data_IF_259720156983
#
_entry.id   IF_259720156983
#
_cell.length_a   1.000
_cell.length_b   1.000
_cell.length_c   1.000
_cell.angle_alpha   90.00
_cell.angle_beta   90.00
_cell.angle_gamma   90.00
#
_symmetry.space_group_name_H-M   'P 1'
#
loop_
_entity.id
_entity.type
_entity.pdbx_description
1 polymer ?
#
# COMPACT_ATOMS: atom_id res chain seq x y z
N UNK A 1 10.90 -8.11 33.34
CA UNK A 1 9.68 -6.68 32.87
C UNK A 1 9.47 -6.47 32.05
N UNK A 2 7.80 -6.74 31.27
CA UNK A 2 7.89 -6.47 30.03
C UNK A 2 7.73 -5.23 29.10
N UNK A 3 8.70 -5.56 28.11
CA UNK A 3 8.36 -3.98 27.59
C UNK A 3 6.31 -4.41 26.67
N UNK A 4 5.49 -3.57 27.27
CA UNK A 4 4.67 -3.72 27.51
C UNK A 4 4.59 -2.40 26.44
N UNK A 5 3.56 -1.88 25.61
CA UNK A 5 2.84 -1.33 24.29
C UNK A 5 4.14 -0.19 23.74
N UNK A 6 4.64 -1.10 22.59
CA UNK A 6 6.03 -0.43 21.63
C UNK A 6 4.41 0.17 20.69
N UNK A 7 3.74 1.71 21.18
CA UNK A 7 2.87 2.15 20.48
C UNK A 7 3.23 2.75 18.96
N UNK A 8 2.86 2.24 18.18
CA UNK A 8 3.19 2.55 16.54
C UNK A 8 3.25 4.02 16.90
N UNK A 9 4.03 4.91 16.51
CA UNK A 9 4.08 6.71 16.00
C UNK A 9 4.65 6.73 14.55
N UNK A 10 4.20 7.93 14.26
CA UNK A 10 4.88 8.34 13.02
C UNK A 10 5.68 9.50 13.14
N UNK A 11 6.08 10.28 12.08
CA UNK A 11 6.41 11.65 12.21
C UNK A 11 5.42 12.22 11.38
N UNK A 12 4.80 13.34 11.87
CA UNK A 12 3.57 13.74 11.38
C UNK A 12 3.88 15.07 10.36
N UNK A 13 5.25 15.61 10.93
CA UNK A 13 6.12 16.76 10.39
C UNK A 13 7.14 16.68 10.03
N UNK A 14 7.83 15.73 8.53
CA UNK A 14 9.08 15.86 8.28
C UNK A 14 10.37 16.94 8.68
N UNK A 15 9.67 18.73 7.67
CA UNK A 15 10.49 19.07 7.67
C UNK A 15 10.79 19.82 9.25
N UNK A 16 9.62 20.01 10.19
CA UNK A 16 9.75 20.18 11.29
C UNK A 16 10.98 19.75 12.36
N UNK A 17 10.86 18.20 11.86
CA UNK A 17 11.44 17.37 12.81
C UNK A 17 13.08 17.33 12.05
N UNK A 18 13.44 17.27 10.67
CA UNK A 18 14.75 17.59 10.00
C UNK A 18 15.13 18.91 10.73
N UNK A 19 14.27 19.88 10.79
CA UNK A 19 14.87 21.86 11.83
C UNK A 19 15.20 20.70 13.43
N UNK A 20 14.56 20.59 14.04
CA UNK A 20 14.73 20.02 15.24
C UNK A 20 15.57 19.00 15.56
N UNK A 21 16.23 18.04 14.63
CA UNK A 21 17.42 17.10 14.17
C UNK A 21 18.91 17.73 14.27
N UNK A 22 18.72 18.82 13.31
CA UNK A 22 19.37 19.73 13.13
C UNK A 22 20.56 20.12 14.14
N UNK A 23 19.77 20.32 15.33
CA UNK A 23 20.51 20.73 16.50
C UNK A 23 21.11 19.93 17.46
N UNK A 24 20.97 18.27 17.22
CA UNK A 24 21.36 17.27 18.11
C UNK A 24 22.64 17.17 18.49
N UNK A 25 23.32 17.80 17.83
CA UNK A 25 24.96 17.73 17.98
C UNK A 25 25.06 18.70 19.05
N UNK A 26 24.34 19.52 19.55
CA UNK A 26 24.61 20.69 20.68
C UNK A 26 24.27 19.84 22.24
N UNK A 27 23.18 18.77 21.68
CA UNK A 27 22.57 18.36 23.23
C UNK A 27 22.97 16.47 23.09
N UNK A 28 23.38 16.26 22.10
CA UNK A 28 23.95 14.84 22.30
C UNK A 28 25.56 14.92 22.31
N UNK A 29 26.26 13.94 23.59
CA UNK A 29 27.29 14.22 24.05
C UNK A 29 28.38 13.06 23.20
N UNK A 30 28.08 13.24 21.67
CA UNK A 30 29.23 12.46 20.88
C UNK A 30 30.43 12.30 21.27
N UNK A 31 31.02 11.47 22.11
CA UNK A 31 32.52 11.52 22.07
C UNK A 31 33.26 11.54 20.43
N UNK A 32 34.16 12.70 20.56
CA UNK A 32 34.91 12.66 18.96
C UNK A 32 36.20 11.45 19.22
N UNK A 33 36.04 10.21 19.57
CA UNK A 33 37.13 9.63 19.68
C UNK A 33 37.11 8.70 20.98
N UNK A 34 37.66 7.09 21.41
CA UNK A 34 37.53 6.76 22.44
C UNK A 34 36.04 5.99 22.46
N UNK A 35 36.30 4.97 23.53
CA UNK A 35 35.25 4.31 23.33
C UNK A 35 33.83 5.01 24.48
N UNK A 36 32.84 5.01 23.39
CA UNK A 36 31.31 5.45 23.79
C UNK A 36 30.61 4.24 24.87
N UNK A 37 31.28 5.15 25.57
CA UNK A 37 30.52 4.67 27.24
C UNK A 37 28.71 4.41 27.12
N UNK A 38 28.50 3.51 27.81
CA UNK A 38 27.36 3.25 28.03
C UNK A 38 25.82 4.42 28.23
N UNK A 39 26.41 4.98 29.24
CA UNK A 39 25.90 5.88 29.81
C UNK A 39 26.03 7.27 28.90
N UNK A 40 26.69 7.58 28.42
CA UNK A 40 26.56 8.57 27.24
C UNK A 40 26.08 8.35 25.94
N UNK A 41 25.66 6.90 26.01
CA UNK A 41 24.85 6.27 24.71
C UNK A 41 23.28 6.25 24.76
N UNK A 42 23.20 5.97 26.19
CA UNK A 42 21.43 6.38 26.39
C UNK A 42 20.84 7.75 26.04
N UNK A 43 22.11 8.40 27.32
CA UNK A 43 22.13 9.86 26.80
C UNK A 43 21.23 10.50 25.76
N UNK A 44 22.66 10.41 24.48
CA UNK A 44 22.30 10.35 23.22
C UNK A 44 20.73 9.77 22.74
N UNK A 45 20.53 8.26 23.07
CA UNK A 45 19.10 8.34 22.90
C UNK A 45 18.00 8.68 23.21
N UNK A 46 18.20 8.86 24.52
CA UNK A 46 16.71 9.80 25.09
C UNK A 46 16.93 10.66 24.56
N UNK A 47 17.99 11.86 24.35
CA UNK A 47 18.00 13.30 23.74
C UNK A 47 17.46 13.17 22.32
N UNK A 48 17.56 12.21 21.67
CA UNK A 48 16.69 12.10 20.52
C UNK A 48 15.35 11.59 20.53
N UNK A 49 15.19 10.91 21.18
CA UNK A 49 13.62 10.25 21.35
C UNK A 49 13.20 11.51 22.07
N UNK A 50 13.24 12.24 23.07
CA UNK A 50 13.32 13.67 23.40
C UNK A 50 12.48 14.79 22.31
N UNK A 51 13.69 14.96 21.76
CA UNK A 51 13.57 15.84 20.76
C UNK A 51 12.72 15.52 19.11
N UNK A 52 12.67 14.25 18.71
CA UNK A 52 11.30 13.79 17.86
C UNK A 52 10.25 13.79 18.54
N UNK A 53 10.22 13.49 19.90
CA UNK A 53 8.66 12.51 20.88
C UNK A 53 7.69 13.91 19.80
N UNK A 54 7.58 15.13 20.23
CA UNK A 54 6.73 15.91 19.76
C UNK A 54 6.28 16.19 18.60
N UNK A 55 7.08 15.40 17.46
CA UNK A 55 7.22 15.40 16.29
C UNK A 55 6.45 14.19 16.04
N UNK A 56 5.80 13.31 16.87
CA UNK A 56 5.37 12.16 16.45
C UNK A 56 3.98 12.17 16.86
N UNK A 57 3.28 11.40 15.85
CA UNK A 57 1.68 11.47 16.59
C UNK A 57 1.43 9.73 16.41
N UNK A 58 0.52 9.51 17.83
CA UNK A 58 0.13 8.27 18.01
C UNK A 58 -0.66 7.82 16.40
N UNK A 59 -0.17 6.13 16.18
CA UNK A 59 -0.88 5.64 14.91
C UNK A 59 -2.24 5.30 15.81
N UNK A 60 -3.29 6.09 16.06
CA UNK A 60 -4.82 5.68 16.37
C UNK A 60 -5.32 4.28 15.25
N UNK A 61 -5.57 3.46 16.04
CA UNK A 61 -6.20 2.21 15.35
C UNK A 61 -7.44 2.89 14.88
N UNK A 62 -8.10 4.51 15.39
CA UNK A 62 -9.20 4.82 14.97
C UNK A 62 -8.72 5.51 13.42
N UNK A 63 -10.00 4.95 12.53
CA UNK A 63 -9.72 5.97 11.35
C UNK A 63 -10.47 7.35 11.30
N UNK A 64 -9.53 8.23 11.71
CA UNK A 64 -9.48 9.19 11.42
C UNK A 64 -9.50 10.14 9.87
N UNK A 65 -10.48 10.37 9.09
CA UNK A 65 -10.86 10.80 7.72
C UNK A 65 -10.32 11.92 7.26
N UNK A 66 -9.82 12.89 7.84
CA UNK A 66 -9.42 14.19 8.20
C UNK A 66 -7.70 14.38 8.56
N UNK A 67 -7.07 13.62 8.59
CA UNK A 67 -5.37 13.34 8.96
C UNK A 67 -4.82 13.21 7.47
N UNK A 68 -3.89 14.36 8.06
CA UNK A 68 -2.97 14.38 7.16
C UNK A 68 -1.65 13.62 6.66
N UNK A 69 -2.14 12.09 7.33
CA UNK A 69 -1.16 10.89 7.58
C UNK A 69 -1.05 10.54 5.88
N UNK A 70 -2.20 10.07 5.58
CA UNK A 70 -2.29 9.28 3.94
C UNK A 70 -1.67 9.29 2.86
N UNK A 71 -0.81 10.95 2.37
CA UNK A 71 0.12 10.82 1.14
C UNK A 71 1.07 10.42 2.09
N UNK A 72 2.08 10.69 3.29
CA UNK A 72 2.74 9.85 3.68
C UNK A 72 3.07 8.83 4.04
N UNK A 73 1.53 8.13 4.64
CA UNK A 73 1.46 6.34 4.48
C UNK A 73 1.66 5.95 3.48
N UNK A 74 1.16 6.45 2.17
CA UNK A 74 1.22 6.02 0.97
C UNK A 74 2.56 6.12 0.47
N UNK A 75 3.92 7.10 0.45
CA UNK A 75 4.97 7.21 0.10
C UNK A 75 5.64 6.18 1.11
N UNK A 76 5.20 5.71 2.32
CA UNK A 76 5.94 4.59 3.41
C UNK A 76 5.61 3.30 2.69
N UNK A 77 4.33 3.04 1.96
CA UNK A 77 3.72 2.16 1.16
C UNK A 77 4.80 1.60 -0.12
N UNK A 78 4.97 2.46 -0.48
CA UNK A 78 5.54 3.34 -2.00
C UNK A 78 7.04 2.35 -1.57
N UNK A 79 7.89 2.96 -0.70
CA UNK A 79 8.90 2.45 -0.43
C UNK A 79 9.47 1.37 -0.04
N UNK A 80 8.53 0.62 0.93
CA UNK A 80 8.41 -0.52 1.18
C UNK A 80 8.28 -1.77 -0.30
N UNK A 81 7.68 -1.31 -0.75
CA UNK A 81 7.07 -2.27 -2.32
C UNK A 81 8.29 -2.68 -3.23
N UNK A 82 9.31 -1.78 -2.69
CA UNK A 82 10.81 -1.79 -3.58
C UNK A 82 11.60 -3.48 -2.97
N UNK A 83 11.51 -3.08 -2.05
CA UNK A 83 11.67 -4.49 -0.86
C UNK A 83 10.92 -5.62 -0.86
N UNK A 84 9.30 -5.16 -0.53
CA UNK A 84 8.44 -6.48 -0.56
C UNK A 84 7.56 -6.50 -1.64
N UNK A 85 8.16 -7.24 -2.50
CA UNK A 85 7.03 -6.60 -3.80
C UNK A 85 5.92 -7.77 -3.79
N UNK A 86 6.38 -8.66 -3.20
CA UNK A 86 4.81 -10.37 -2.92
C UNK A 86 3.67 -9.54 -2.07
N UNK A 87 3.92 -8.10 -1.57
CA UNK A 87 2.66 -7.91 -0.88
C UNK A 87 2.42 -6.80 -1.45
N UNK A 88 2.98 -5.92 -2.68
CA UNK A 88 2.37 -4.68 -3.46
C UNK A 88 2.48 -5.40 -4.43
N UNK A 89 1.30 -4.27 -5.04
CA UNK A 89 1.41 -4.30 -6.89
C UNK A 89 0.45 -3.55 -7.37
N UNK A 90 0.89 -2.80 -8.38
CA UNK A 90 0.98 -1.00 -9.05
C UNK A 90 -0.05 -1.98 -10.29
N UNK A 91 -1.27 -1.20 -10.31
CA UNK A 91 -2.30 -1.03 -11.66
C UNK A 91 -2.38 0.48 -11.85
N UNK A 92 -2.16 1.04 -13.27
CA UNK A 92 -2.34 2.37 -13.84
C UNK A 92 -3.98 2.50 -13.87
N UNK A 93 -4.86 1.70 -13.98
CA UNK A 93 -6.33 1.59 -14.24
C UNK A 93 -6.56 0.08 -14.85
N UNK A 94 -8.16 0.40 -14.77
CA UNK A 94 -8.59 -1.03 -15.86
C UNK A 94 -9.33 -0.43 -17.23
N UNK A 95 -9.12 0.67 -17.57
CA UNK A 95 -9.83 0.89 -19.28
C UNK A 95 -8.52 1.02 -19.78
N UNK A 96 -8.63 -0.01 -20.60
CA UNK A 96 -7.56 -0.15 -22.11
C UNK A 96 -7.06 1.00 -22.48
N UNK A 97 -5.56 1.11 -23.11
CA UNK A 97 -4.77 2.18 -23.09
C UNK A 97 -5.13 2.24 -24.77
N UNK A 98 -5.87 2.06 -25.55
CA UNK A 98 -6.29 2.66 -26.70
C UNK A 98 -6.41 3.81 -26.68
N UNK A 99 -5.71 4.58 -28.14
CA UNK A 99 -6.18 5.88 -28.76
C UNK A 99 -7.75 5.66 -28.58
N UNK A 100 -8.41 4.52 -29.16
CA UNK A 100 -10.03 5.34 -29.73
C UNK A 100 -10.58 3.68 -29.73
N UNK A 101 -11.88 3.78 -29.23
CA UNK A 101 -12.75 2.90 -28.54
C UNK A 101 -12.23 2.26 -26.90
N UNK A 102 -11.89 3.04 -25.79
CA UNK A 102 -11.59 2.18 -24.56
C UNK A 102 -12.80 2.23 -24.13
N UNK A 103 -11.94 0.41 -23.53
CA UNK A 103 -13.42 0.06 -22.53
C UNK A 103 -12.89 -0.44 -21.29
N UNK A 104 -13.30 -1.10 -20.42
CA UNK A 104 -13.00 -1.51 -19.50
C UNK A 104 -12.64 -2.77 -19.09
N UNK A 105 -11.39 -3.13 -18.79
CA UNK A 105 -10.67 -4.37 -18.99
C UNK A 105 -10.83 -5.55 -17.81
N UNK A 106 -12.11 -6.75 -18.33
CA UNK A 106 -12.26 -7.15 -16.86
C UNK A 106 -11.04 -8.16 -16.63
N UNK A 107 -10.40 -8.74 -17.74
CA UNK A 107 -9.13 -9.21 -17.77
C UNK A 107 -8.11 -8.73 -16.58
N UNK A 108 -7.99 -7.44 -17.12
CA UNK A 108 -7.24 -6.38 -16.06
C UNK A 108 -7.89 -6.46 -14.67
N UNK A 109 -8.85 -6.67 -14.70
CA UNK A 109 -9.97 -6.59 -13.24
C UNK A 109 -9.68 -8.22 -12.50
N UNK A 110 -9.79 -9.03 -12.97
CA UNK A 110 -9.89 -10.46 -12.74
C UNK A 110 -8.48 -11.21 -12.49
N UNK A 111 -7.23 -10.01 -13.13
CA UNK A 111 -6.14 -10.16 -12.38
C UNK A 111 -5.72 -9.76 -11.54
N UNK A 112 -6.05 -8.52 -11.27
CA UNK A 112 -6.27 -7.95 -9.69
C UNK A 112 -7.04 -8.89 -8.45
N UNK A 113 -7.99 -9.00 -8.98
CA UNK A 113 -8.75 -9.95 -7.73
C UNK A 113 -7.86 -11.14 -7.79
N UNK A 114 -7.39 -11.77 -8.72
CA UNK A 114 -6.29 -13.11 -8.09
C UNK A 114 -5.43 -12.46 -7.25
N UNK A 115 -4.58 -11.59 -7.91
CA UNK A 115 -3.55 -11.02 -7.32
C UNK A 115 -4.11 -10.85 -6.00
N UNK A 116 -5.14 -10.07 -5.27
CA UNK A 116 -5.38 -9.78 -4.15
C UNK A 116 -5.86 -11.16 -3.38
N UNK A 117 -6.17 -12.42 -3.73
CA UNK A 117 -5.97 -13.69 -3.67
C UNK A 117 -4.98 -14.33 -3.35
N UNK A 118 -3.82 -14.32 -4.26
CA UNK A 118 -2.66 -14.29 -4.16
C UNK A 118 -1.34 -13.75 -2.82
N UNK A 119 -1.85 -12.38 -2.80
CA UNK A 119 -1.26 -11.30 -1.81
C UNK A 119 -1.79 -12.34 -0.29
N UNK A 120 -3.03 -12.62 -0.23
CA UNK A 120 -4.12 -13.43 1.19
C UNK A 120 -3.26 -14.69 1.68
N UNK A 121 -2.80 -15.61 0.09
CA UNK A 121 -2.52 -16.77 0.73
C UNK A 121 -0.73 -16.83 1.16
N UNK A 122 -0.21 -15.00 1.32
CA UNK A 122 1.22 -15.19 1.65
C UNK A 122 0.84 -15.76 3.43
N UNK A 123 0.01 -15.68 3.77
CA UNK A 123 -0.58 -16.40 5.57
C UNK A 123 -1.11 -14.67 5.94
N UNK A 124 -1.59 -15.31 7.35
CA UNK A 124 -2.26 -14.23 8.32
C UNK A 124 -1.77 -13.11 9.12
N UNK A 125 -0.81 -12.73 8.89
CA UNK A 125 0.41 -12.40 9.03
C UNK A 125 0.65 -10.88 8.53
N UNK A 126 0.27 -11.22 7.43
CA UNK A 126 1.11 -10.17 6.65
C UNK A 126 -0.65 -9.08 6.05
N UNK A 127 -0.05 -7.41 5.37
CA UNK A 127 -0.99 -7.28 5.10
C UNK A 127 -0.34 -6.50 3.37
N UNK A 128 -1.19 -6.74 2.68
CA UNK A 128 -0.93 -6.23 0.96
C UNK A 128 -2.44 -5.16 0.05
N UNK A 129 -1.48 -4.91 -0.36
CA UNK A 129 -2.08 -3.67 -1.42
C UNK A 129 -1.57 -3.58 -2.95
N UNK A 130 -2.77 -3.56 -3.65
CA UNK A 130 -3.29 -3.29 -4.78
C UNK A 130 -3.50 -1.56 -4.97
N UNK A 131 -2.85 -0.80 -5.52
CA UNK A 131 -2.97 0.46 -5.83
C UNK A 131 -3.34 0.82 -7.18
N UNK A 132 -4.30 1.13 -7.29
CA UNK A 132 -5.14 1.38 -8.66
C UNK A 132 -4.93 3.07 -8.35
N UNK A 133 -4.06 3.39 -10.06
CA UNK A 133 -3.91 4.88 -10.09
C UNK A 133 -2.59 4.99 -10.39
N UNK A 134 -1.67 4.36 -10.20
CA UNK A 134 -0.07 4.00 -10.42
C UNK A 134 -0.19 3.07 -11.36
N UNK A 135 0.99 3.51 -12.37
CA UNK A 135 1.76 2.46 -13.10
C UNK A 135 2.81 1.84 -12.71
N UNK A 136 2.92 0.52 -13.43
CA UNK A 136 4.04 -0.10 -13.30
C UNK A 136 5.10 0.17 -13.73
N UNK A 137 5.24 1.00 -15.02
CA UNK A 137 6.13 1.55 -15.81
C UNK A 137 6.04 2.29 -16.72
N UNK A 138 7.53 3.39 -16.67
CA UNK A 138 6.90 4.60 -17.27
C UNK A 138 6.41 4.77 -18.45
N UNK A 139 6.52 3.47 -19.61
CA UNK A 139 6.05 3.54 -21.09
C UNK A 139 4.41 3.71 -20.63
N UNK A 140 3.91 3.25 -19.70
CA UNK A 140 2.66 2.77 -19.59
C UNK A 140 2.03 4.12 -18.50
N UNK A 141 2.96 5.10 -18.34
CA UNK A 141 2.69 6.43 -17.57
C UNK A 141 3.11 7.45 -18.56
N UNK A 142 3.90 7.28 -19.64
CA UNK A 142 3.55 8.22 -20.92
C UNK A 142 2.77 8.26 -21.59
N UNK A 143 2.12 6.67 -21.73
CA UNK A 143 1.02 6.41 -22.86
C UNK A 143 -0.59 7.30 -21.86
N UNK A 144 -0.34 6.82 -20.95
CA UNK A 144 -1.49 7.58 -19.88
C UNK A 144 -1.42 9.21 -19.98
N UNK A 145 -0.52 9.84 -19.64
CA UNK A 145 -0.27 11.23 -20.22
C UNK A 145 -0.46 11.15 -21.95
N UNK A 146 -0.21 10.98 -22.63
CA UNK A 146 -0.86 10.98 -24.47
C UNK A 146 -1.66 11.38 -24.90
N UNK A 147 -2.66 9.85 -23.76
CA UNK A 147 -4.42 9.70 -23.63
C UNK A 147 -5.00 10.77 -23.13
N UNK A 148 -4.73 10.93 -21.75
CA UNK A 148 -5.61 11.68 -21.31
C UNK A 148 -5.25 13.00 -20.37
N UNK A 149 -4.14 13.42 -21.07
CA UNK A 149 -3.65 14.54 -20.80
C UNK A 149 -2.89 15.07 -19.19
N UNK A 150 -2.77 13.91 -18.42
CA UNK A 150 -2.37 13.55 -17.15
C UNK A 150 -0.54 14.09 -16.94
N UNK A 151 -0.63 14.62 -15.96
CA UNK A 151 0.82 15.04 -15.34
C UNK A 151 1.12 13.64 -14.26
N UNK A 152 1.75 12.78 -14.75
CA UNK A 152 2.09 11.75 -13.63
C UNK A 152 3.04 12.86 -12.40
N UNK A 153 2.51 12.05 -11.22
CA UNK A 153 3.32 12.22 -10.36
C UNK A 153 4.60 10.85 -9.64
N UNK A 154 6.27 11.43 -10.00
CA UNK A 154 6.73 10.33 -10.13
C UNK A 154 7.30 10.01 -8.80
N UNK A 155 7.86 9.07 -7.74
CA UNK A 155 7.89 8.61 -6.72
C UNK A 155 8.21 7.67 -6.72
N UNK A 156 9.89 7.57 -6.09
CA UNK A 156 10.96 6.00 -6.41
C UNK A 156 10.97 5.43 -7.74
N UNK A 157 10.29 5.82 -8.73
CA UNK A 157 10.16 4.84 -9.67
C UNK A 157 8.66 4.55 -9.78
N UNK A 158 7.63 4.90 -9.06
CA UNK A 158 6.25 5.05 -9.47
C UNK A 158 5.69 5.52 -10.22
N UNK A 159 4.80 5.66 -11.09
CA UNK A 159 3.76 6.62 -11.60
C UNK A 159 2.74 6.56 -11.85
N UNK A 160 2.65 7.85 -10.31
CA UNK A 160 0.84 8.33 -9.83
C UNK A 160 0.31 8.92 -11.12
N UNK A 161 -0.92 8.46 -11.63
CA UNK A 161 -1.33 8.72 -12.77
C UNK A 161 -2.82 9.01 -12.55
N UNK A 162 -3.35 8.67 -11.46
CA UNK A 162 -4.62 9.17 -10.71
C UNK A 162 -5.59 8.42 -11.34
N UNK A 163 -6.81 8.53 -10.48
CA UNK A 163 -8.14 7.56 -10.81
C UNK A 163 -9.46 8.54 -11.57
N UNK A 164 -8.88 9.77 -11.65
CA UNK A 164 -10.04 10.93 -12.51
C UNK A 164 -10.24 10.64 -13.90
N UNK A 165 -9.13 10.28 -14.62
CA UNK A 165 -9.31 9.90 -15.91
C UNK A 165 -10.30 8.03 -16.18
N UNK A 166 -10.26 7.45 -15.26
CA UNK A 166 -11.10 6.35 -15.01
C UNK A 166 -12.53 6.49 -14.87
N UNK A 167 -12.37 7.73 -14.43
CA UNK A 167 -13.80 7.92 -13.78
C UNK A 167 -14.77 8.96 -15.21
N UNK A 168 -14.01 9.38 -15.40
CA UNK A 168 -13.78 10.29 -17.06
C UNK A 168 -14.26 9.29 -18.09
N UNK A 169 -13.94 8.16 -18.04
CA UNK A 169 -14.05 7.33 -19.31
C UNK A 169 -15.11 6.55 -19.18
N UNK A 170 -15.67 6.15 -17.49
CA UNK A 170 -16.89 5.29 -17.41
C UNK A 170 -18.08 6.51 -17.05
N UNK A 171 -17.98 7.92 -17.08
CA UNK A 171 -19.24 9.08 -17.48
C UNK A 171 -19.89 9.27 -15.89
N UNK A 172 -19.09 8.94 -14.71
CA UNK A 172 -19.44 9.74 -13.64
C UNK A 172 -18.27 10.20 -12.67
N UNK A 173 -18.64 10.86 -11.85
CA UNK A 173 -17.74 11.60 -10.98
C UNK A 173 -16.50 10.10 -10.14
N UNK A 174 -15.50 11.17 -9.76
CA UNK A 174 -14.36 10.13 -9.11
C UNK A 174 -15.39 9.09 -7.89
N UNK A 175 -15.90 9.79 -6.57
CA UNK A 175 -16.89 8.54 -5.93
C UNK A 175 -17.90 7.66 -6.13
N UNK A 176 -18.27 8.06 -7.47
CA UNK A 176 -19.08 7.49 -8.01
C UNK A 176 -18.22 5.97 -8.69
N UNK A 177 -17.74 6.18 -9.55
CA UNK A 177 -16.64 5.30 -9.87
C UNK A 177 -15.85 4.57 -9.09
N UNK A 178 -15.45 5.04 -8.11
CA UNK A 178 -14.93 4.01 -6.90
C UNK A 178 -15.68 3.40 -6.32
N UNK A 179 -16.96 4.00 -5.88
CA UNK A 179 -18.08 3.28 -5.12
C UNK A 179 -18.13 1.90 -6.31
N UNK A 180 -18.72 2.24 -7.37
CA UNK A 180 -19.01 1.24 -8.75
C UNK A 180 -17.71 0.09 -8.30
N UNK A 181 -16.33 0.12 -8.61
CA UNK A 181 -15.35 -0.03 -8.94
C UNK A 181 -15.09 -1.21 -7.65
N UNK A 182 -15.35 -0.40 -6.73
CA UNK A 182 -15.54 -1.30 -4.96
C UNK A 182 -16.47 -2.74 -4.83
N UNK A 183 -17.76 -2.14 -5.67
CA UNK A 183 -18.85 -3.11 -5.30
C UNK A 183 -18.47 -4.10 -6.89
N UNK A 184 -18.47 -3.83 -7.54
CA UNK A 184 -18.05 -4.63 -8.64
C UNK A 184 -16.94 -5.72 -8.07
N UNK A 185 -15.49 -5.46 -7.15
CA UNK A 185 -14.91 -6.35 -6.60
C UNK A 185 -15.79 -6.95 -5.31
N UNK A 186 -16.47 -6.28 -4.62
CA UNK A 186 -17.58 -7.06 -3.66
C UNK A 186 -18.69 -8.46 -4.36
N UNK A 187 -18.84 -7.79 -5.34
CA UNK A 187 -20.01 -8.87 -6.35
C UNK A 187 -19.38 -10.21 -7.03
N UNK A 188 -17.68 -9.77 -7.05
CA UNK A 188 -16.71 -10.78 -8.09
C UNK A 188 -17.30 -12.34 -7.32
N UNK A 189 -17.79 -13.30 -8.87
CA UNK A 189 -18.35 -14.28 -8.64
C UNK A 189 -17.13 -15.56 -8.02
N UNK A 190 -15.86 -14.48 -9.07
CA UNK A 190 -14.97 -15.78 -8.38
C UNK A 190 -14.26 -16.08 -7.17
N UNK A 191 -14.45 -15.16 -6.48
CA UNK A 191 -13.87 -15.02 -4.98
C UNK A 191 -15.39 -14.97 -4.14
N UNK A 192 -14.46 -15.77 -2.81
CA UNK A 192 -14.97 -16.00 -1.73
C UNK A 192 -16.11 -15.20 -1.07
N UNK A 193 -17.44 -15.40 -0.47
CA UNK A 193 -17.54 -14.12 -0.16
C UNK A 193 -17.59 -13.46 1.02
N UNK A 194 -16.97 -14.05 1.85
CA UNK A 194 -16.34 -13.46 3.03
C UNK A 194 -15.09 -12.00 2.33
N UNK A 195 -14.35 -12.80 1.70
CA UNK A 195 -13.21 -12.44 1.17
C UNK A 195 -13.38 -11.26 0.24
N UNK A 196 -14.23 -11.09 -0.38
CA UNK A 196 -14.71 -9.95 -1.21
C UNK A 196 -15.60 -9.16 -0.38
N UNK A 197 -16.25 -9.45 0.71
CA UNK A 197 -17.06 -8.54 1.54
C UNK A 197 -15.91 -7.95 2.35
N UNK A 198 -14.82 -8.68 2.98
CA UNK A 198 -13.55 -7.40 3.50
C UNK A 198 -12.65 -7.22 2.44
N UNK A 199 -12.86 -7.44 1.56
CA UNK A 199 -11.99 -6.51 0.33
C UNK A 199 -12.79 -5.24 -0.24
N UNK A 200 -13.87 -5.02 -0.05
CA UNK A 200 -14.46 -4.02 -0.11
C UNK A 200 -14.41 -3.00 1.03
N UNK A 201 -14.77 -3.60 2.38
CA UNK A 201 -14.80 -2.91 3.57
C UNK A 201 -13.73 -2.22 3.43
N UNK A 202 -12.27 -2.55 3.33
CA UNK A 202 -11.52 -2.33 4.30
C UNK A 202 -10.32 -1.56 2.64
N UNK A 203 -11.12 -1.25 1.65
CA UNK A 203 -10.48 -0.62 0.44
C UNK A 203 -11.08 0.54 0.77
N UNK A 204 -10.06 2.03 0.13
CA UNK A 204 -9.99 3.04 -0.07
C UNK A 204 -9.42 3.93 -1.10
N UNK A 205 -10.08 5.25 -1.08
CA UNK A 205 -9.67 6.17 -2.11
C UNK A 205 -8.57 7.45 -1.23
N UNK A 206 -7.68 7.71 -1.58
CA UNK A 206 -6.60 9.14 -1.36
C UNK A 206 -6.25 9.66 -2.18
N UNK A 207 -5.70 10.70 -1.53
CA UNK A 207 -5.13 12.20 -2.59
C UNK A 207 -4.30 12.06 -2.18
N UNK A 208 -3.39 11.79 -3.53
CA UNK A 208 -1.39 11.82 -3.72
C UNK A 208 -1.18 13.21 -4.41
N UNK A 209 -1.00 14.32 -3.80
CA UNK A 209 0.02 15.18 -4.29
C UNK A 209 -1.36 15.70 -5.37
N UNK A 210 -2.47 15.89 -5.26
CA UNK A 210 -3.63 16.13 -6.40
C UNK A 210 -4.27 15.10 -7.26
N UNK A 211 -3.72 13.98 -6.97
CA UNK A 211 -4.14 12.84 -8.04
C UNK A 211 -4.73 11.53 -6.67
N UNK A 212 -5.93 11.19 -7.12
CA UNK A 212 -6.66 10.12 -6.61
C UNK A 212 -6.35 8.51 -6.93
N UNK A 213 -5.69 8.03 -5.67
CA UNK A 213 -5.23 6.31 -6.07
C UNK A 213 -6.28 5.59 -4.75
N UNK A 214 -6.74 4.44 -5.60
CA UNK A 214 -7.59 3.51 -5.07
C UNK A 214 -6.46 2.41 -4.43
N UNK A 215 -6.83 2.26 -2.95
CA UNK A 215 -5.76 1.06 -2.27
C UNK A 215 -6.84 0.14 -2.27
N UNK A 216 -6.88 -0.99 -2.24
CA UNK A 216 -7.02 -2.66 -2.06
C UNK A 216 -6.73 -3.17 -1.44
N UNK A 217 -7.02 -3.41 -0.35
CA UNK A 217 -6.29 -3.69 0.94
C UNK A 217 -6.85 -5.19 1.05
N UNK A 218 -5.65 -5.89 1.64
CA UNK A 218 -5.96 -7.50 1.68
C UNK A 218 -5.34 -7.38 3.17
N UNK A 219 -5.66 -8.09 4.06
CA UNK A 219 -5.26 -8.04 6.21
C UNK A 219 -6.70 -9.58 6.75
N UNK A 220 -5.74 -10.06 7.79
CA UNK A 220 -6.43 -10.66 8.46
C UNK A 220 -6.88 -11.89 8.02
N UNK A 221 -6.36 -12.54 6.80
CA UNK A 221 -6.90 -13.63 6.03
C UNK A 221 -6.75 -15.00 7.23
N UNK A 222 -7.97 -16.00 7.74
CA UNK A 222 -7.77 -16.90 8.85
C UNK A 222 -7.53 -18.07 7.66
N UNK A 223 -7.46 -18.33 6.46
CA UNK A 223 -7.75 -19.68 5.53
C UNK A 223 -7.03 -19.16 4.08
N UNK A 224 -6.25 -20.49 3.20
CA UNK A 224 -6.26 -20.28 1.82
C UNK A 224 -7.36 -19.60 0.95
N UNK A 225 -7.19 -18.71 0.38
CA UNK A 225 -7.76 -17.79 -0.64
C UNK A 225 -7.72 -18.38 -1.95
N UNK A 226 -9.24 -18.92 -2.60
CA UNK A 226 -9.64 -19.77 -3.89
C UNK A 226 -9.73 -18.44 -4.86
N UNK A 227 -9.01 -18.38 -5.87
CA UNK A 227 -9.85 -18.10 -7.06
C UNK A 227 -9.82 -18.88 -7.94
N UNK A 228 -11.29 -19.01 -8.76
CA UNK A 228 -11.42 -19.54 -10.09
C UNK A 228 -11.50 -21.31 -9.58
N UNK A 229 -11.21 -21.80 -8.09
CA UNK A 229 -11.23 -22.76 -7.47
C UNK A 229 -9.90 -23.06 -7.19
N UNK A 230 -9.03 -22.54 -7.83
CA UNK A 230 -7.01 -22.84 -7.91
C UNK A 230 -6.98 -21.87 -6.64
N UNK A 231 -5.59 -22.14 -6.32
CA UNK A 231 -4.73 -21.07 -5.14
C UNK A 231 -3.94 -20.64 -5.67
N UNK A 232 -3.48 -19.26 -5.95
CA UNK A 232 -2.24 -19.10 -6.66
C UNK A 232 -1.63 -17.97 -4.83
N UNK A 233 -0.40 -18.00 -4.98
CA UNK A 233 0.96 -17.44 -4.19
C UNK A 233 0.83 -16.55 -5.08
N UNK A 234 1.96 -15.92 -4.37
CA UNK A 234 3.25 -14.40 -4.42
C UNK A 234 4.07 -15.07 -4.59
N UNK A 235 5.34 -14.60 -6.10
CA UNK A 235 6.62 -15.07 -6.20
C UNK A 235 7.00 -14.23 -6.63
N UNK A 236 7.76 -12.70 -5.63
CA UNK A 236 7.99 -11.40 -6.17
C UNK A 236 6.97 -11.01 -6.85
N UNK A 237 6.88 -10.05 -8.25
CA UNK A 237 5.79 -10.22 -8.26
C UNK A 237 4.98 -10.35 -9.56
N UNK A 238 5.50 -11.90 -9.75
CA UNK A 238 4.08 -12.64 -10.41
C UNK A 238 3.48 -13.52 -8.93
N UNK A 239 2.49 -14.18 -9.94
CA UNK A 239 1.24 -14.66 -9.23
C UNK A 239 1.04 -16.08 -10.02
N UNK A 240 1.92 -17.10 -9.50
CA UNK A 240 2.15 -18.56 -10.36
C UNK A 240 0.93 -19.36 -9.70
N UNK A 241 -0.04 -20.26 -10.61
CA UNK A 241 -0.59 -21.04 -9.79
C UNK A 241 0.02 -22.06 -9.26
N UNK A 242 -0.83 -22.49 -7.44
CA UNK A 242 0.09 -23.28 -6.37
C UNK A 242 -0.92 -24.84 -7.79
N UNK A 243 0.96 -25.88 -7.14
CA UNK A 243 0.42 -27.03 -7.65
C UNK A 243 -0.29 -27.83 -6.54
N UNK A 244 -1.27 -28.58 -6.85
CA UNK A 244 -2.19 -29.64 -6.24
C UNK A 244 -1.80 -30.25 -4.52
N UNK A 245 -0.37 -30.87 -5.08
CA UNK A 245 0.83 -31.22 -4.23
C UNK A 245 0.95 -30.36 -3.15
N UNK A 246 0.95 -28.96 -3.69
CA UNK A 246 1.72 -28.00 -2.67
C UNK A 246 0.43 -27.12 -1.90
N UNK A 247 -0.52 -27.97 -1.86
CA UNK A 247 -2.05 -26.76 -1.02
C UNK A 247 -1.34 -27.27 0.38
N UNK A 248 -1.04 -27.88 0.93
CA UNK A 248 -0.85 -28.56 2.12
C UNK A 248 0.73 -26.99 2.65
N UNK A 249 0.89 -26.80 2.09
CA UNK A 249 2.61 -26.06 2.40
C UNK A 249 1.52 -24.63 2.32
N UNK A 250 0.80 -24.36 1.48
CA UNK A 250 -0.06 -23.19 1.45
C UNK A 250 -1.19 -23.41 2.84
N UNK A 251 -1.93 -24.32 3.38
CA UNK A 251 -2.77 -24.32 4.93
C UNK A 251 -1.97 -24.32 5.88
N UNK A 252 -0.94 -24.69 5.67
CA UNK A 252 0.13 -24.53 6.92
C UNK A 252 0.51 -23.36 6.94
N UNK A 253 0.25 -21.97 6.21
CA UNK A 253 0.55 -20.66 6.67
C UNK A 253 -0.64 -20.15 7.51
N UNK A 254 -1.62 -20.84 7.77
CA UNK A 254 -2.69 -20.35 8.78
C UNK A 254 -2.41 -21.16 9.74
N UNK A 255 -2.19 -22.31 9.84
CA UNK A 255 -2.17 -22.98 11.15
C UNK A 255 -1.35 -22.46 12.13
N UNK A 256 -1.54 -22.15 13.39
CA UNK A 256 -1.08 -21.55 14.86
C UNK A 256 -0.67 -22.66 15.72
#
# INVERSE_FOLDING_TARGET
MMFKDQQKRHVHNVAATADKVSGISSVASITTGGDWESNSKRQTIDAFKGIIAPSMEEVSDEIDPGRFGWSSHFETLLANALVEQQFFDAKQGFYTLSPVGRKFDDSAFDKVAKTLTAIANMGSNHTGYVAVGVADNQTASERVQELDGVSPVVYRGFHIVGLEREAELHGTDLNSYWTWLVQKLGSHPDLPEDFRKALARDSRIISYKGLAVGLLKVSGVEAPVFFKGEIYERAGSETPKVANNDYMRIFSRFQR
#
